data_IF_079996900916
#
_entry.id   IF_079996900916
#
_cell.length_a   1.000
_cell.length_b   1.000
_cell.length_c   1.000
_cell.angle_alpha   90.00
_cell.angle_beta   90.00
_cell.angle_gamma   90.00
#
_symmetry.space_group_name_H-M   'P 1'
#
loop_
_entity.id
_entity.type
_entity.pdbx_description
1 polymer ?
#
# COMPACT_ATOMS: atom_id res chain seq x y z
N UNK A 1 15.28 30.24 -5.35
CA UNK A 1 15.97 28.55 -5.34
C UNK A 1 15.22 27.50 -4.07
N UNK A 2 14.71 26.81 -4.44
CA UNK A 2 13.67 26.06 -3.72
C UNK A 2 15.19 24.98 -2.35
N UNK A 3 14.99 25.24 -0.93
CA UNK A 3 15.82 24.28 -0.34
C UNK A 3 15.68 23.03 -0.78
N UNK A 4 16.43 21.95 -0.21
CA UNK A 4 16.20 20.45 -0.93
C UNK A 4 15.53 19.72 0.42
N UNK A 5 14.63 18.97 0.47
CA UNK A 5 14.00 18.23 1.36
C UNK A 5 14.57 17.10 1.92
N UNK A 6 15.13 17.45 2.91
CA UNK A 6 16.27 16.04 3.85
C UNK A 6 14.96 15.06 4.66
N UNK A 7 14.76 13.91 4.75
CA UNK A 7 14.02 13.20 5.44
C UNK A 7 13.90 13.52 6.63
N UNK A 8 15.64 13.55 7.30
CA UNK A 8 16.41 13.74 8.32
C UNK A 8 16.08 14.79 9.28
N UNK A 9 14.99 15.31 9.67
CA UNK A 9 14.78 16.73 9.99
C UNK A 9 12.98 16.44 11.17
N UNK A 10 13.64 16.89 12.14
CA UNK A 10 12.28 17.01 12.85
C UNK A 10 11.32 18.06 12.67
N UNK A 11 10.13 17.71 12.52
CA UNK A 11 9.10 18.53 12.05
C UNK A 11 7.47 18.26 12.89
N UNK A 12 6.90 19.54 12.34
CA UNK A 12 5.72 19.27 13.08
C UNK A 12 4.87 18.31 12.51
N UNK A 13 3.48 18.30 12.37
CA UNK A 13 2.26 17.59 11.45
C UNK A 13 2.37 18.14 10.25
N UNK A 14 2.04 19.36 10.01
CA UNK A 14 1.79 20.30 8.59
C UNK A 14 3.35 20.14 8.26
N UNK A 15 4.37 20.13 8.92
CA UNK A 15 6.08 20.29 8.12
C UNK A 15 6.03 18.67 7.61
N UNK A 16 5.59 17.54 8.15
CA UNK A 16 5.62 16.30 7.44
C UNK A 16 5.32 16.60 5.70
N UNK A 17 3.54 16.80 6.32
CA UNK A 17 2.99 16.95 5.15
C UNK A 17 2.99 17.70 3.59
N UNK A 18 3.82 18.99 4.51
CA UNK A 18 4.42 19.81 3.28
C UNK A 18 5.71 19.25 2.42
N UNK A 19 6.47 18.77 3.34
CA UNK A 19 7.82 17.94 3.07
C UNK A 19 7.39 17.21 1.92
N UNK A 20 6.30 16.00 2.43
CA UNK A 20 5.84 14.65 1.39
C UNK A 20 5.31 15.37 -0.21
N UNK A 21 4.64 16.27 0.03
CA UNK A 21 4.32 17.19 -1.23
C UNK A 21 5.37 17.87 -1.80
N UNK A 22 6.09 19.11 -1.34
CA UNK A 22 7.85 19.38 -1.24
C UNK A 22 8.23 18.31 -2.40
N UNK A 23 8.29 17.32 -1.58
CA UNK A 23 9.32 15.90 -2.38
C UNK A 23 8.72 15.81 -3.76
N UNK A 24 7.80 15.16 -3.80
CA UNK A 24 6.83 14.79 -4.95
C UNK A 24 7.29 16.30 -6.51
N UNK A 25 7.02 17.49 -5.46
CA UNK A 25 7.09 18.54 -6.34
C UNK A 25 8.10 19.14 -7.03
N UNK A 26 9.11 18.81 -6.31
CA UNK A 26 10.89 19.36 -6.63
C UNK A 26 11.17 17.83 -7.65
N UNK A 27 10.88 16.56 -7.46
CA UNK A 27 11.27 15.41 -8.12
C UNK A 27 10.42 14.95 -9.28
N UNK A 28 9.54 15.43 -9.91
CA UNK A 28 8.29 15.34 -10.04
C UNK A 28 8.56 14.12 -11.15
N UNK A 29 9.35 14.38 -12.40
CA UNK A 29 9.73 13.68 -13.65
C UNK A 29 10.52 12.63 -13.07
N UNK A 30 12.04 12.37 -12.04
CA UNK A 30 12.35 11.35 -12.04
C UNK A 30 11.96 10.18 -11.13
N UNK A 31 10.75 10.77 -10.30
CA UNK A 31 10.50 10.40 -8.66
C UNK A 31 8.86 9.12 -9.61
N UNK A 32 8.34 9.87 -9.95
CA UNK A 32 7.14 9.02 -11.10
C UNK A 32 7.55 8.49 -12.31
N UNK A 33 8.88 9.07 -12.97
CA UNK A 33 9.10 7.97 -13.95
C UNK A 33 9.96 6.70 -13.58
N UNK A 34 11.02 6.59 -12.54
CA UNK A 34 10.90 5.64 -11.91
C UNK A 34 9.97 4.45 -11.41
N UNK A 35 9.30 5.06 -10.70
CA UNK A 35 8.33 4.43 -10.27
C UNK A 35 7.25 3.62 -11.36
N UNK A 36 6.98 4.42 -12.83
CA UNK A 36 5.91 3.87 -13.87
C UNK A 36 7.10 3.27 -14.91
N UNK A 37 8.03 3.23 -15.04
CA UNK A 37 8.75 2.65 -15.85
C UNK A 37 8.88 0.94 -15.11
N UNK A 38 9.47 1.17 -13.77
CA UNK A 38 10.06 -0.10 -12.74
C UNK A 38 8.82 -0.96 -12.33
N UNK A 39 7.64 -0.16 -11.50
CA UNK A 39 7.37 -0.58 -11.25
C UNK A 39 5.87 -0.82 -11.70
N UNK A 40 5.45 0.13 -12.76
CA UNK A 40 4.17 0.03 -13.87
C UNK A 40 4.00 -1.45 -14.80
N UNK A 41 4.74 -1.83 -15.21
CA UNK A 41 4.93 -3.21 -16.19
C UNK A 41 4.25 -4.38 -15.49
N UNK A 42 4.65 -4.58 -14.00
CA UNK A 42 3.95 -5.31 -13.12
C UNK A 42 2.37 -4.86 -12.39
N UNK A 43 2.63 -3.65 -11.99
CA UNK A 43 0.89 -3.31 -11.86
C UNK A 43 0.24 -3.31 -13.18
N UNK A 44 0.50 -3.02 -14.21
CA UNK A 44 -0.38 -3.22 -15.41
C UNK A 44 -0.60 -4.60 -15.96
N UNK A 45 -0.11 -5.39 -15.75
CA UNK A 45 -0.20 -6.78 -15.83
C UNK A 45 -1.69 -7.11 -14.58
N UNK A 46 -0.96 -6.82 -13.42
CA UNK A 46 -1.85 -6.83 -12.26
C UNK A 46 -3.34 -6.67 -12.27
N UNK A 47 -3.16 -5.58 -13.48
CA UNK A 47 -4.56 -5.09 -13.21
C UNK A 47 -5.36 -5.08 -14.23
N UNK A 48 -4.37 -6.12 -15.40
CA UNK A 48 -5.22 -5.96 -16.64
C UNK A 48 -5.93 -7.61 -15.98
N UNK A 49 -5.62 -8.01 -15.64
CA UNK A 49 -5.96 -9.85 -14.94
C UNK A 49 -6.98 -9.56 -14.14
N UNK A 50 -6.57 -8.60 -13.50
CA UNK A 50 -7.90 -8.26 -12.22
C UNK A 50 -9.14 -7.88 -12.82
N UNK A 51 -9.21 -6.68 -14.29
CA UNK A 51 -9.90 -6.37 -14.36
C UNK A 51 -10.48 -7.50 -16.09
N UNK A 52 -10.20 -8.17 -16.27
CA UNK A 52 -10.90 -9.63 -17.17
C UNK A 52 -11.27 -10.55 -15.93
N UNK A 53 -10.99 -10.36 -14.85
CA UNK A 53 -12.16 -10.86 -14.02
C UNK A 53 -13.15 -10.61 -13.37
N UNK A 54 -13.33 -9.08 -13.39
CA UNK A 54 -14.37 -8.13 -13.07
C UNK A 54 -15.88 -8.53 -14.40
N UNK A 55 -14.38 -8.38 -15.60
CA UNK A 55 -15.14 -8.52 -17.03
C UNK A 55 -15.98 -10.11 -17.61
N UNK A 56 -15.13 -11.26 -16.66
CA UNK A 56 -15.40 -12.39 -16.97
C UNK A 56 -16.61 -13.04 -15.82
N UNK A 57 -16.86 -12.36 -14.94
CA UNK A 57 -17.71 -12.30 -14.04
C UNK A 57 -19.38 -12.85 -14.83
N UNK A 58 -19.26 -13.79 -15.55
CA UNK A 58 -20.60 -13.96 -16.68
C UNK A 58 -21.05 -14.66 -15.80
N UNK A 59 -23.05 -14.62 -15.68
CA UNK A 59 -23.73 -15.12 -15.37
C UNK A 59 -23.67 -16.87 -14.56
N UNK A 60 -24.36 -16.58 -13.52
CA UNK A 60 -25.02 -17.37 -12.56
C UNK A 60 -24.61 -18.37 -13.12
N UNK A 61 -26.12 -18.70 -14.33
CA UNK A 61 -26.05 -19.73 -15.68
C UNK A 61 -24.21 -20.40 -15.91
N UNK A 62 -23.95 -20.08 -16.29
CA UNK A 62 -21.95 -20.55 -16.14
C UNK A 62 -21.28 -21.19 -15.42
N UNK A 63 -21.93 -20.19 -13.69
CA UNK A 63 -21.05 -21.04 -12.71
C UNK A 63 -21.74 -22.45 -12.69
N UNK A 64 -22.79 -22.21 -12.64
CA UNK A 64 -24.04 -23.95 -12.31
C UNK A 64 -23.25 -24.83 -13.15
N UNK A 65 -23.14 -24.81 -14.78
CA UNK A 65 -22.62 -25.64 -15.83
C UNK A 65 -21.73 -26.35 -15.75
N UNK A 66 -20.70 -25.54 -15.78
CA UNK A 66 -19.46 -26.17 -15.69
C UNK A 66 -18.66 -25.65 -14.15
N UNK A 67 -18.78 -25.84 -13.47
CA UNK A 67 -18.28 -25.61 -12.26
C UNK A 67 -16.66 -26.01 -11.89
N UNK A 68 -16.45 -27.26 -12.47
CA UNK A 68 -14.43 -27.32 -12.42
C UNK A 68 -13.87 -26.30 -13.28
N UNK A 69 -14.39 -26.69 -14.16
CA UNK A 69 -13.31 -25.58 -14.96
C UNK A 69 -13.43 -24.12 -14.85
N UNK A 70 -14.90 -23.72 -14.12
CA UNK A 70 -14.77 -22.50 -13.77
C UNK A 70 -14.03 -21.96 -12.29
N UNK A 71 -13.86 -22.92 -11.51
CA UNK A 71 -13.06 -22.95 -10.35
C UNK A 71 -11.95 -22.91 -10.58
N UNK A 72 -11.49 -23.86 -11.49
CA UNK A 72 -9.58 -23.94 -11.84
C UNK A 72 -9.31 -22.59 -12.63
N UNK A 73 -10.02 -21.87 -13.71
CA UNK A 73 -10.11 -20.81 -14.41
C UNK A 73 -9.20 -19.59 -12.93
N UNK A 74 -10.51 -19.81 -12.07
CA UNK A 74 -10.58 -18.55 -11.23
C UNK A 74 -9.42 -18.92 -10.12
N UNK A 75 -9.02 -20.08 -9.67
CA UNK A 75 -7.75 -19.90 -9.05
C UNK A 75 -6.39 -19.62 -9.58
N UNK A 76 -6.39 -20.20 -10.32
CA UNK A 76 -5.25 -19.66 -11.64
C UNK A 76 -5.01 -18.31 -12.05
N UNK A 77 -6.46 -17.65 -11.93
CA UNK A 77 -6.02 -16.13 -12.32
C UNK A 77 -5.98 -15.18 -10.71
N UNK A 78 -6.29 -15.58 -10.03
CA UNK A 78 -6.16 -15.01 -8.40
C UNK A 78 -4.71 -15.18 -8.04
N UNK A 79 -4.32 -16.07 -8.12
CA UNK A 79 -2.77 -16.67 -7.73
C UNK A 79 -1.78 -15.92 -8.87
N UNK A 80 -2.17 -15.35 -10.34
CA UNK A 80 -1.67 -14.88 -10.96
C UNK A 80 -1.29 -13.45 -10.65
N UNK A 81 -2.67 -12.82 -10.72
CA UNK A 81 -2.38 -11.56 -10.15
C UNK A 81 -2.33 -11.46 -8.70
N UNK A 82 -1.72 -12.31 -7.58
CA UNK A 82 -1.52 -12.07 -6.43
C UNK A 82 -0.46 -12.02 -6.70
N UNK A 83 0.46 -12.84 -7.71
CA UNK A 83 2.19 -12.61 -7.85
C UNK A 83 3.07 -11.97 -8.67
N UNK A 84 1.74 -11.04 -9.69
CA UNK A 84 1.68 -10.01 -10.04
C UNK A 84 2.31 -9.00 -9.30
N UNK A 85 1.12 -8.50 -8.75
CA UNK A 85 1.04 -7.45 -7.37
C UNK A 85 1.98 -7.55 -6.63
N UNK A 86 2.21 -8.63 -5.59
CA UNK A 86 3.84 -8.76 -4.78
C UNK A 86 4.59 -8.32 -5.23
N UNK A 87 4.97 -8.39 -6.51
CA UNK A 87 6.72 -7.85 -7.57
C UNK A 87 6.38 -6.63 -7.48
N UNK A 88 5.45 -6.22 -8.17
CA UNK A 88 4.94 -4.76 -8.22
C UNK A 88 4.97 -4.38 -6.88
N UNK A 89 4.54 -4.52 -6.35
CA UNK A 89 4.69 -3.95 -4.57
C UNK A 89 6.33 -4.15 -4.46
N UNK A 90 6.88 -4.88 -4.45
CA UNK A 90 7.90 -4.99 -4.31
C UNK A 90 9.19 -4.16 -4.77
N UNK A 91 8.86 -3.57 -6.39
CA UNK A 91 9.90 -2.82 -7.48
C UNK A 91 9.43 -1.37 -6.54
N UNK A 92 8.11 -1.45 -6.02
CA UNK A 92 7.57 -0.41 -5.89
C UNK A 92 8.34 0.43 -4.85
N UNK A 93 8.20 -0.45 -3.34
CA UNK A 93 8.76 -0.17 -2.06
C UNK A 93 10.48 0.03 -2.18
N UNK A 94 11.33 -0.85 -3.55
CA UNK A 94 12.86 -0.43 -3.55
C UNK A 94 12.86 1.13 -4.14
N UNK A 95 12.15 1.33 -5.25
CA UNK A 95 12.43 2.51 -6.13
C UNK A 95 12.25 3.46 -5.08
N UNK A 96 10.60 3.48 -4.43
CA UNK A 96 10.46 4.89 -3.25
C UNK A 96 11.74 4.93 -2.19
N UNK A 97 12.23 3.79 -1.74
CA UNK A 97 13.63 4.01 -0.84
C UNK A 97 14.12 4.21 -1.31
N UNK A 98 14.75 4.29 -3.25
CA UNK A 98 15.94 4.43 -3.65
C UNK A 98 15.88 5.78 -3.56
N UNK A 99 14.84 6.56 -4.06
CA UNK A 99 14.63 7.75 -4.58
C UNK A 99 15.05 8.63 -3.03
N UNK A 100 13.95 8.49 -2.01
CA UNK A 100 14.37 9.06 -0.89
C UNK A 100 15.73 9.06 -0.21
N UNK A 101 16.51 8.21 -0.72
CA UNK A 101 17.83 7.97 -0.31
C UNK A 101 18.96 8.32 -0.74
N UNK A 102 18.57 8.01 -2.58
CA UNK A 102 19.70 8.57 -3.61
C UNK A 102 19.61 10.11 -3.32
N UNK A 103 17.95 10.82 -2.96
CA UNK A 103 17.86 12.08 -2.79
C UNK A 103 18.71 12.90 -1.83
N UNK A 104 18.63 12.46 -0.55
CA UNK A 104 19.77 12.78 0.68
C UNK A 104 21.44 12.67 -0.14
N UNK A 105 21.99 11.70 -0.52
CA UNK A 105 23.38 11.67 -1.30
C UNK A 105 23.43 12.91 -2.16
N UNK A 106 22.98 13.61 -2.82
CA UNK A 106 23.07 14.53 -4.13
C UNK A 106 23.54 15.68 -3.35
N UNK A 107 24.18 16.22 -3.89
CA UNK A 107 24.82 17.78 -3.79
C UNK A 107 23.08 18.71 -3.91
N UNK A 108 23.47 19.76 -3.13
CA UNK A 108 22.00 20.55 -3.54
C UNK A 108 21.69 21.45 -4.75
N UNK A 109 22.84 20.68 -5.90
CA UNK A 109 23.01 21.36 -7.05
C UNK A 109 22.18 19.88 -8.18
N UNK A 110 22.59 18.71 -7.39
CA UNK A 110 22.21 17.90 -8.44
C UNK A 110 20.76 17.28 -7.98
N UNK A 111 20.00 16.83 -9.79
CA UNK A 111 18.96 16.38 -9.94
C UNK A 111 18.85 15.14 -9.63
N UNK A 112 17.34 14.35 -9.12
CA UNK A 112 17.54 13.33 -9.21
C UNK A 112 17.73 12.25 -10.32
N UNK A 113 18.36 11.58 -10.70
CA UNK A 113 18.15 10.72 -12.10
C UNK A 113 17.55 9.51 -11.80
N UNK A 114 17.12 9.12 -12.76
CA UNK A 114 16.48 7.36 -13.27
C UNK A 114 17.63 6.66 -13.17
N UNK A 115 19.05 6.94 -12.91
CA UNK A 115 20.02 5.94 -12.97
C UNK A 115 20.27 5.40 -11.32
N UNK A 116 19.93 6.66 -10.37
CA UNK A 116 19.97 6.21 -9.68
C UNK A 116 19.12 5.01 -8.61
N UNK A 117 17.92 4.84 -9.51
CA UNK A 117 16.99 4.23 -9.24
C UNK A 117 17.54 2.22 -9.57
N UNK A 118 18.29 2.38 -10.67
CA UNK A 118 18.70 1.12 -11.17
C UNK A 118 19.85 0.62 -10.43
N UNK A 119 20.65 1.41 -10.17
CA UNK A 119 22.18 0.77 -9.88
C UNK A 119 22.03 0.39 -8.50
N UNK A 120 22.09 -1.23 -8.52
CA UNK A 120 22.16 -2.19 -7.51
C UNK A 120 20.91 -3.15 -7.60
N UNK A 121 20.20 -1.96 -8.22
CA UNK A 121 18.27 -2.46 -8.15
C UNK A 121 18.41 -4.25 -7.70
N UNK A 122 18.55 -4.89 -8.69
CA UNK A 122 18.45 -6.86 -8.05
C UNK A 122 19.19 -7.01 -6.81
N UNK A 123 20.25 -6.27 -6.33
CA UNK A 123 20.38 -6.60 -4.99
C UNK A 123 19.53 -6.59 -4.13
N UNK A 124 19.02 -5.25 -3.90
CA UNK A 124 18.03 -4.41 -3.11
C UNK A 124 16.74 -4.73 -3.87
N UNK A 125 16.00 -5.50 -4.54
CA UNK A 125 14.90 -6.18 -5.19
C UNK A 125 14.71 -7.76 -3.95
N UNK A 126 16.08 -8.15 -4.25
CA UNK A 126 15.73 -10.13 -3.87
C UNK A 126 16.01 -9.68 -2.08
N UNK A 127 16.66 -8.62 -1.44
CA UNK A 127 17.00 -8.51 -0.30
C UNK A 127 15.36 -7.89 0.47
N UNK A 128 14.50 -7.25 -0.33
CA UNK A 128 13.32 -6.59 -0.28
C UNK A 128 12.01 -7.42 -0.29
N UNK A 129 12.44 -8.72 -1.45
CA UNK A 129 11.65 -9.35 -1.51
C UNK A 129 11.62 -10.53 -0.48
N UNK A 130 12.52 -11.02 0.34
CA UNK A 130 12.84 -11.97 1.12
C UNK A 130 12.17 -11.31 2.45
N UNK A 131 12.53 -9.64 3.06
CA UNK A 131 11.83 -9.31 3.99
C UNK A 131 9.79 -8.88 3.87
N UNK A 132 9.96 -8.68 2.76
CA UNK A 132 8.30 -8.85 2.38
C UNK A 132 7.69 -10.00 2.56
N UNK A 133 8.42 -10.83 2.11
CA UNK A 133 7.64 -12.34 1.98
C UNK A 133 7.81 -12.52 3.42
N UNK A 134 8.85 -12.17 4.57
CA UNK A 134 8.51 -12.90 5.33
C UNK A 134 7.80 -12.07 6.82
N UNK A 135 7.39 -10.36 6.04
CA UNK A 135 6.54 -9.64 6.79
C UNK A 135 5.25 -10.54 6.62
N UNK A 136 4.93 -10.73 5.09
CA UNK A 136 3.69 -11.22 4.80
C UNK A 136 2.63 -12.36 5.93
N UNK A 137 3.91 -13.25 5.56
CA UNK A 137 3.98 -14.68 6.41
C UNK A 137 3.76 -14.02 7.77
N UNK A 138 4.41 -13.91 8.42
CA UNK A 138 4.14 -13.10 9.59
C UNK A 138 2.66 -12.40 10.17
N UNK A 139 2.42 -11.52 9.65
CA UNK A 139 1.40 -10.63 9.00
C UNK A 139 -0.50 -11.97 9.14
N UNK A 140 0.32 -12.64 7.67
CA UNK A 140 -1.12 -13.53 8.09
C UNK A 140 -1.35 -14.72 9.13
N UNK A 141 -0.24 -15.02 9.68
CA UNK A 141 0.02 -16.21 10.92
C UNK A 141 -1.06 -15.44 12.20
N UNK A 142 -0.30 -13.84 12.38
CA UNK A 142 -1.12 -13.35 13.26
C UNK A 142 -2.49 -12.74 12.86
N UNK A 143 -3.03 -12.68 11.53
CA UNK A 143 -4.76 -12.29 11.06
C UNK A 143 -5.19 -14.01 11.37
N UNK A 144 -4.51 -14.77 11.09
CA UNK A 144 -5.20 -16.21 11.13
C UNK A 144 -4.97 -16.68 13.13
N UNK A 145 -4.44 -16.31 13.68
CA UNK A 145 -4.52 -16.69 15.25
C UNK A 145 -5.49 -15.81 15.67
N UNK A 146 -5.38 -14.46 15.43
CA UNK A 146 -6.72 -13.70 15.81
C UNK A 146 -7.90 -14.05 15.52
N UNK A 147 -8.12 -14.35 14.10
CA UNK A 147 -9.37 -14.75 13.70
C UNK A 147 -9.93 -15.95 14.15
N UNK A 148 -9.08 -16.78 14.69
CA UNK A 148 -9.26 -18.18 15.47
C UNK A 148 -9.47 -18.24 16.96
N UNK A 149 -8.86 -17.00 17.34
CA UNK A 149 -9.62 -16.49 18.83
C UNK A 149 -10.85 -15.85 18.94
N UNK A 150 -11.27 -15.05 17.73
CA UNK A 150 -12.44 -14.30 17.77
C UNK A 150 -13.05 -15.03 17.68
N UNK A 151 -12.92 -16.21 16.43
CA UNK A 151 -13.77 -17.21 16.04
C UNK A 151 -14.66 -18.16 17.15
N UNK A 152 -13.33 -18.46 17.84
CA UNK A 152 -13.72 -19.46 19.34
C UNK A 152 -14.50 -18.70 19.97
N UNK A 153 -13.88 -17.11 20.32
CA UNK A 153 -15.20 -16.75 21.34
C UNK A 153 -16.63 -16.60 20.97
N UNK A 154 -16.68 -16.34 19.76
CA UNK A 154 -17.87 -16.19 18.94
C UNK A 154 -18.94 -17.82 19.08
N UNK A 155 -17.94 -18.80 19.10
CA UNK A 155 -18.75 -20.15 19.20
C UNK A 155 -19.30 -20.14 20.55
N UNK A 156 -18.17 -19.78 21.37
CA UNK A 156 -18.47 -20.05 22.95
C UNK A 156 -19.74 -19.45 23.51
N UNK A 157 -19.81 -18.11 22.81
CA UNK A 157 -20.99 -16.80 23.34
C UNK A 157 -22.10 -17.59 22.28
N UNK A 158 -22.38 -19.23 21.46
CA UNK A 158 -23.53 -19.14 21.46
C UNK A 158 -24.08 -18.95 20.05
N UNK A 159 -23.12 -18.78 18.97
CA UNK A 159 -23.26 -18.70 17.60
C UNK A 159 -24.58 -18.69 17.02
N UNK A 160 -25.43 -17.77 16.91
CA UNK A 160 -26.76 -17.51 16.45
C UNK A 160 -27.80 -18.28 16.37
N UNK A 161 -29.07 -17.62 17.20
CA UNK A 161 -30.49 -18.41 17.42
C UNK A 161 -30.93 -17.53 18.18
N UNK A 162 -30.81 -16.71 19.45
CA UNK A 162 -32.11 -15.99 20.41
C UNK A 162 -31.85 -14.94 20.58
N UNK A 163 -32.60 -14.44 21.40
CA UNK A 163 -32.73 -12.68 21.52
C UNK A 163 -31.46 -12.52 22.35
N UNK A 164 -30.48 -12.96 22.22
CA UNK A 164 -28.67 -12.49 22.81
C UNK A 164 -28.13 -12.26 21.57
N UNK A 165 -28.39 -11.51 20.64
CA UNK A 165 -27.83 -10.67 19.36
C UNK A 165 -26.96 -9.93 19.66
N UNK A 166 -27.69 -9.27 21.11
CA UNK A 166 -26.72 -8.36 21.84
C UNK A 166 -25.22 -8.26 21.61
N UNK A 167 -24.59 -9.45 21.77
CA UNK A 167 -23.39 -10.35 22.13
C UNK A 167 -22.53 -10.14 20.78
N UNK A 168 -23.34 -10.50 20.00
CA UNK A 168 -22.38 -10.67 18.55
C UNK A 168 -21.97 -9.17 18.31
N UNK A 169 -23.47 -8.08 18.61
CA UNK A 169 -23.30 -6.94 17.66
C UNK A 169 -22.57 -5.94 18.53
N UNK A 170 -22.18 -6.35 19.81
CA UNK A 170 -20.89 -5.71 20.46
C UNK A 170 -19.54 -6.35 20.42
N UNK A 171 -19.27 -7.59 20.01
CA UNK A 171 -18.12 -8.02 19.47
C UNK A 171 -17.21 -7.02 18.17
N UNK A 172 -18.57 -7.19 17.52
CA UNK A 172 -18.53 -6.34 16.18
C UNK A 172 -17.91 -4.80 16.35
N UNK A 173 -18.95 -4.41 17.21
CA UNK A 173 -18.54 -3.17 17.55
C UNK A 173 -16.76 -3.10 18.10
N UNK A 174 -16.42 -3.95 19.13
CA UNK A 174 -15.35 -3.86 19.32
C UNK A 174 -14.99 -3.84 18.64
N UNK A 175 -14.57 -4.60 17.68
CA UNK A 175 -13.63 -4.82 16.58
C UNK A 175 -13.18 -3.94 15.68
N UNK A 176 -14.39 -3.33 15.55
CA UNK A 176 -14.68 -1.66 14.67
C UNK A 176 -13.65 -1.07 15.49
N UNK A 177 -13.85 -0.29 16.30
CA UNK A 177 -13.56 0.33 17.24
C UNK A 177 -11.79 0.24 17.55
N UNK A 178 -11.44 -0.91 17.78
CA UNK A 178 -10.47 -1.99 17.74
C UNK A 178 -9.59 -1.41 16.57
N UNK A 179 -10.10 -1.21 15.21
CA UNK A 179 -9.35 -1.52 14.20
C UNK A 179 -9.84 0.31 13.99
N UNK A 180 -10.05 1.03 14.49
CA UNK A 180 -10.54 2.39 13.91
C UNK A 180 -8.73 3.03 15.25
N UNK A 181 -8.87 2.58 16.16
CA UNK A 181 -8.05 2.88 17.40
C UNK A 181 -6.49 2.91 16.64
N UNK A 182 -6.60 1.06 16.21
CA UNK A 182 -5.15 0.65 16.32
C UNK A 182 -4.86 0.72 14.44
N UNK A 183 -6.04 0.70 13.26
CA UNK A 183 -5.71 0.45 12.24
C UNK A 183 -4.50 1.26 11.60
N UNK A 184 -4.63 2.66 11.77
CA UNK A 184 -3.63 3.41 10.86
C UNK A 184 -2.37 3.38 11.69
N UNK A 185 -2.02 2.79 12.71
CA UNK A 185 -0.42 2.33 13.27
C UNK A 185 -0.22 1.33 12.72
N UNK A 186 -1.09 0.72 12.71
CA UNK A 186 -0.58 -0.59 12.28
C UNK A 186 -0.57 -0.67 10.46
N UNK A 187 -1.22 0.30 9.85
CA UNK A 187 -0.74 0.67 8.30
C UNK A 187 0.85 1.45 8.59
N UNK A 188 0.84 1.92 9.50
CA UNK A 188 2.21 2.56 8.94
C UNK A 188 3.53 1.68 9.81
N UNK A 189 3.57 0.44 10.69
CA UNK A 189 4.71 0.10 11.41
C UNK A 189 5.03 -0.74 9.99
N UNK A 190 4.37 -1.70 9.10
CA UNK A 190 4.62 -2.42 8.05
C UNK A 190 5.78 -1.04 6.92
N UNK A 191 5.19 -0.11 6.91
CA UNK A 191 5.68 0.88 5.48
C UNK A 191 7.55 1.35 6.51
N UNK A 192 6.72 1.71 7.43
CA UNK A 192 7.92 2.00 8.50
C UNK A 192 9.57 1.41 8.31
N UNK A 193 8.92 -0.02 8.66
CA UNK A 193 9.82 -0.95 8.68
C UNK A 193 11.00 -1.58 7.11
N UNK A 194 9.86 -1.67 6.39
CA UNK A 194 10.35 -1.42 4.59
C UNK A 194 11.57 -0.45 4.45
N UNK A 195 10.99 0.67 4.75
CA UNK A 195 11.90 1.48 4.69
C UNK A 195 13.56 1.61 5.46
N UNK A 196 13.19 1.18 6.69
CA UNK A 196 14.56 1.05 7.46
C UNK A 196 15.29 -0.82 7.15
N UNK A 197 14.23 -1.45 6.97
CA UNK A 197 15.16 -2.28 6.28
C UNK A 197 16.03 -2.31 4.64
N UNK A 198 15.52 -1.52 4.18
CA UNK A 198 16.33 -0.97 2.94
C UNK A 198 17.81 -0.34 3.27
N UNK A 199 16.72 0.91 4.25
CA UNK A 199 18.21 1.98 4.61
C UNK A 199 19.51 1.53 5.09
N UNK A 200 18.64 0.70 6.16
CA UNK A 200 19.88 0.54 7.72
C UNK A 200 20.53 -1.25 6.82
N UNK A 201 20.23 -2.16 6.17
CA UNK A 201 20.14 -3.65 5.53
C UNK A 201 20.07 -4.07 6.51
N UNK A 202 19.12 -4.16 7.40
CA UNK A 202 18.66 -4.93 8.57
C UNK A 202 18.02 -6.08 8.25
N UNK A 203 17.26 -7.23 8.59
CA UNK A 203 16.26 -7.92 8.78
C UNK A 203 15.11 -7.31 9.21
N UNK A 204 13.52 -7.58 8.89
CA UNK A 204 12.79 -7.08 8.88
C UNK A 204 12.32 -7.12 10.17
N UNK A 205 12.13 -8.32 11.21
CA UNK A 205 12.21 -8.51 12.53
C UNK A 205 12.63 -7.14 13.36
N UNK A 206 14.27 -6.90 12.86
CA UNK A 206 15.52 -5.99 13.65
C UNK A 206 14.66 -4.87 13.21
N UNK A 207 13.80 -4.41 12.40
CA UNK A 207 13.43 -3.17 11.63
C UNK A 207 11.78 -2.99 12.00
N UNK A 208 11.19 -3.74 11.89
CA UNK A 208 9.89 -4.27 13.36
C UNK A 208 10.00 -3.34 15.03
N UNK A 209 11.62 -3.98 15.50
CA UNK A 209 11.64 -3.33 16.82
C UNK A 209 12.09 -2.49 16.73
N UNK A 210 13.02 -2.02 15.55
CA UNK A 210 13.05 -0.28 15.86
C UNK A 210 12.10 0.54 15.45
N UNK A 211 11.30 0.40 14.89
CA UNK A 211 10.39 1.62 14.80
C UNK A 211 9.48 1.09 15.87
N UNK A 212 9.36 0.35 16.64
CA UNK A 212 8.01 -0.18 17.88
C UNK A 212 8.68 0.80 18.87
N UNK A 213 10.26 1.01 18.78
CA UNK A 213 10.89 1.75 19.69
C UNK A 213 10.72 3.13 19.74
N UNK A 214 11.03 3.92 18.74
CA UNK A 214 10.56 5.05 18.29
C UNK A 214 9.06 5.37 18.84
N UNK A 215 8.05 4.40 17.76
CA UNK A 215 6.66 4.90 18.40
C UNK A 215 5.93 4.90 19.37
N UNK A 216 6.77 4.21 20.37
CA UNK A 216 6.40 3.50 22.06
C UNK A 216 5.81 4.92 22.33
N UNK A 217 6.89 6.10 22.68
CA UNK A 217 6.87 7.39 23.25
C UNK A 217 5.79 8.02 22.53
N UNK A 218 5.33 8.10 21.32
CA UNK A 218 4.74 8.64 20.65
C UNK A 218 3.58 8.54 19.89
N UNK A 219 2.97 7.03 20.27
CA UNK A 219 1.79 6.48 19.82
C UNK A 219 0.93 7.57 19.60
N UNK A 220 0.28 8.53 20.21
CA UNK A 220 -0.93 9.58 19.44
C UNK A 220 -0.17 10.48 18.04
N UNK A 221 0.88 10.97 18.31
CA UNK A 221 1.01 11.74 17.42
C UNK A 221 1.47 10.89 16.00
N UNK A 222 1.88 10.18 16.24
CA UNK A 222 1.94 8.79 14.86
C UNK A 222 0.25 8.31 14.61
N UNK A 223 -0.28 7.99 15.29
CA UNK A 223 -1.81 8.11 15.14
C UNK A 223 -2.17 8.80 14.20
N UNK A 224 -2.22 10.10 14.84
CA UNK A 224 -3.54 11.10 14.45
C UNK A 224 -2.31 11.50 12.98
N UNK A 225 -1.06 11.68 12.52
CA UNK A 225 -0.31 11.39 11.24
C UNK A 225 -0.86 10.75 10.22
N UNK A 226 -0.39 9.37 10.94
CA UNK A 226 -1.33 8.03 10.34
C UNK A 226 -2.65 8.13 9.70
N UNK A 227 -3.11 8.69 10.39
CA UNK A 227 -4.54 8.67 9.92
C UNK A 227 -5.16 9.88 9.25
N UNK A 228 -4.53 11.12 9.25
CA UNK A 228 -4.67 12.31 8.52
C UNK A 228 -3.75 11.80 7.00
N UNK A 229 -2.63 11.25 7.31
CA UNK A 229 -2.02 10.48 5.34
C UNK A 229 -3.14 9.61 4.95
N UNK A 230 -3.84 8.76 6.24
CA UNK A 230 -4.50 7.59 5.08
C UNK A 230 -5.84 8.16 4.65
N UNK A 231 -6.63 8.58 5.38
CA UNK A 231 -7.79 9.97 5.05
C UNK A 231 -6.99 10.85 3.34
N UNK A 232 -5.96 11.35 3.70
CA UNK A 232 -5.45 11.93 1.81
C UNK A 232 -5.60 10.85 1.35
N UNK A 233 -4.80 9.81 1.27
CA UNK A 233 -4.91 8.61 0.54
C UNK A 233 -5.98 8.53 0.10
N UNK A 234 -7.20 7.79 0.99
CA UNK A 234 -8.50 7.36 0.48
C UNK A 234 -9.33 8.78 -0.71
N UNK A 235 -9.51 9.79 -0.11
CA UNK A 235 -9.74 10.99 -0.73
C UNK A 235 -9.33 10.85 -2.10
N UNK A 236 -8.13 11.20 -2.21
CA UNK A 236 -7.44 11.05 -3.74
C UNK A 236 -7.85 9.88 -4.32
N UNK A 237 -7.34 8.55 -3.85
CA UNK A 237 -7.51 7.90 -4.78
C UNK A 237 -8.95 7.48 -4.92
N UNK A 238 -10.29 7.71 -4.42
CA UNK A 238 -11.68 7.49 -4.22
C UNK A 238 -11.87 8.53 -5.98
N UNK A 239 -11.26 9.82 -5.70
CA UNK A 239 -11.31 10.58 -7.05
C UNK A 239 -10.92 10.04 -8.75
N UNK A 240 -9.50 9.00 -8.64
CA UNK A 240 -9.14 8.60 -9.29
C UNK A 240 -10.22 7.28 -9.79
N UNK A 241 -10.83 6.74 -8.69
CA UNK A 241 -11.29 5.44 -8.85
C UNK A 241 -12.91 5.67 -9.44
N UNK A 242 -13.53 7.07 -9.62
CA UNK A 242 -14.52 7.22 -9.94
C UNK A 242 -14.64 6.78 -11.31
N UNK A 243 -14.42 7.03 -11.98
CA UNK A 243 -14.43 6.33 -13.46
C UNK A 243 -14.82 4.67 -13.52
N UNK A 244 -13.76 4.16 -13.09
CA UNK A 244 -13.89 2.32 -12.74
C UNK A 244 -15.47 2.30 -11.92
N UNK A 245 -15.50 2.88 -11.12
CA UNK A 245 -16.94 3.38 -10.24
C UNK A 245 -18.16 2.82 -11.47
N UNK A 246 -18.12 4.00 -11.99
CA UNK A 246 -18.99 3.69 -13.10
C UNK A 246 -19.24 2.77 -14.08
N UNK A 247 -18.19 2.30 -15.08
CA UNK A 247 -17.91 1.75 -16.04
C UNK A 247 -18.18 0.36 -15.50
N UNK A 248 -18.21 -0.11 -14.07
CA UNK A 248 -18.69 -1.27 -13.49
C UNK A 248 -19.58 -1.20 -12.77
N UNK A 249 -20.73 -0.07 -12.27
CA UNK A 249 -22.40 -0.58 -12.57
C UNK A 249 -22.78 -0.59 -13.64
N UNK A 250 -21.91 0.45 -14.71
CA UNK A 250 -22.81 0.43 -16.07
C UNK A 250 -23.33 -1.06 -16.87
N UNK A 251 -21.59 -1.83 -16.47
CA UNK A 251 -21.56 -3.20 -17.01
C UNK A 251 -22.25 -4.47 -16.17
N UNK A 252 -22.54 -4.05 -15.41
CA UNK A 252 -23.26 -4.81 -14.15
C UNK A 252 -24.67 -4.52 -13.99
N UNK A 253 -25.37 -3.46 -14.82
CA UNK A 253 -26.63 -3.03 -14.52
C UNK A 253 -27.11 -3.75 -16.16
N UNK A 254 -26.16 -3.11 -17.08
CA UNK A 254 -26.53 -3.97 -18.38
C UNK A 254 -26.88 -5.73 -18.49
N UNK A 255 -25.77 -5.98 -18.00
CA UNK A 255 -25.96 -7.48 -17.87
C UNK A 255 -27.06 -8.30 -17.15
N UNK A 256 -27.49 -7.26 -16.12
CA UNK A 256 -28.62 -7.68 -15.37
C UNK A 256 -29.80 -7.40 -16.41
N UNK A 257 -30.08 -6.60 -17.46
CA UNK A 257 -31.17 -6.56 -18.19
C UNK A 257 -30.89 -7.78 -19.49
N UNK A 258 -29.61 -7.86 -19.86
CA UNK A 258 -29.06 -9.29 -20.63
C UNK A 258 -29.69 -10.64 -19.87
N UNK A 259 -30.06 -10.71 -19.17
CA UNK A 259 -30.80 -12.02 -18.64
C UNK A 259 -32.26 -12.37 -19.56
N UNK A 260 -32.78 -11.49 -20.78
CA UNK A 260 -33.44 -11.74 -21.81
C UNK A 260 -33.05 -12.58 -22.78
N UNK A 261 -31.52 -12.74 -22.96
CA UNK A 261 -31.18 -13.04 -24.21
C UNK A 261 -30.10 -12.57 -24.79
N UNK A 262 -28.91 -13.41 -25.38
CA UNK A 262 -28.18 -12.64 -26.29
C UNK A 262 -27.60 -11.08 -26.16
N UNK A 263 -25.98 -11.28 -25.60
CA UNK A 263 -25.35 -11.10 -26.76
C UNK A 263 -23.84 -10.63 -25.69
N UNK A 264 -22.53 -10.99 -25.39
CA UNK A 264 -21.61 -11.06 -24.78
C UNK A 264 -20.82 -9.92 -25.35
N UNK A 265 -21.06 -8.46 -25.40
CA UNK A 265 -20.21 -7.28 -26.02
C UNK A 265 -19.19 -7.21 -25.27
N UNK A 266 -18.02 -8.17 -25.87
CA UNK A 266 -16.96 -7.82 -25.64
C UNK A 266 -15.41 -6.78 -25.56
N UNK A 267 -16.88 -5.25 -26.53
CA UNK A 267 -16.18 -4.50 -26.35
C UNK A 267 -16.20 -3.03 -25.23
N UNK A 268 -16.83 -4.01 -24.26
CA UNK A 268 -17.06 -3.39 -22.85
C UNK A 268 -16.14 -3.72 -22.40
N UNK A 269 -15.81 -4.99 -22.34
CA UNK A 269 -14.60 -5.19 -21.51
C UNK A 269 -13.08 -4.70 -21.72
N UNK A 270 -12.74 -4.50 -22.97
CA UNK A 270 -11.57 -4.05 -22.96
C UNK A 270 -11.48 -2.36 -22.75
N UNK A 271 -12.30 -1.60 -22.71
CA UNK A 271 -12.47 -0.18 -22.57
C UNK A 271 -12.10 -0.58 -20.80
N UNK A 272 -13.18 -1.36 -20.05
CA UNK A 272 -13.06 -1.62 -18.47
C UNK A 272 -11.25 -1.92 -18.23
N UNK A 273 -10.93 -2.46 -19.24
CA UNK A 273 -9.51 -2.79 -18.65
C UNK A 273 -8.86 -1.80 -18.59
N UNK A 274 -8.61 -0.96 -19.89
CA UNK A 274 -8.03 0.07 -20.13
C UNK A 274 -8.29 1.63 -19.08
N UNK A 275 -8.88 1.66 -18.01
CA UNK A 275 -9.74 2.34 -17.54
C UNK A 275 -9.12 1.93 -16.24
N UNK A 276 -9.45 0.82 -15.97
CA UNK A 276 -8.32 -0.49 -14.79
C UNK A 276 -7.58 0.19 -14.29
N UNK A 277 -6.46 -0.01 -15.51
CA UNK A 277 -5.28 -0.02 -15.80
C UNK A 277 -4.85 1.63 -15.69
N UNK A 278 -5.09 2.40 -16.13
CA UNK A 278 -4.96 3.84 -15.95
C UNK A 278 -5.10 4.09 -14.48
N UNK A 279 -6.49 3.93 -13.81
CA UNK A 279 -7.10 4.22 -12.57
C UNK A 279 -6.26 3.72 -11.36
N UNK A 280 -5.74 2.20 -11.99
CA UNK A 280 -4.44 1.90 -10.68
C UNK A 280 -2.94 2.28 -10.79
N UNK A 281 -2.52 2.74 -11.84
CA UNK A 281 -1.27 3.65 -12.16
C UNK A 281 -1.35 4.95 -11.51
N UNK A 282 -2.17 5.52 -11.60
CA UNK A 282 -2.17 6.97 -10.81
C UNK A 282 -3.00 6.56 -9.47
N UNK A 283 -3.40 5.56 -8.78
CA UNK A 283 -3.57 4.84 -7.71
C UNK A 283 -2.13 4.94 -6.86
N UNK A 284 -1.37 4.30 -7.93
CA UNK A 284 -0.44 3.98 -7.10
C UNK A 284 0.72 5.40 -7.19
N UNK A 285 0.54 6.07 -7.87
CA UNK A 285 0.97 7.76 -7.97
C UNK A 285 0.64 8.35 -6.05
N UNK A 286 -0.31 8.07 -6.19
CA UNK A 286 -0.93 8.92 -4.80
C UNK A 286 -0.51 8.46 -3.46
N UNK A 287 -0.43 6.83 -3.86
CA UNK A 287 -0.29 5.71 -2.77
C UNK A 287 1.55 6.49 -2.59
N UNK A 288 2.34 7.11 -3.31
CA UNK A 288 3.55 7.29 -2.83
C UNK A 288 3.82 8.41 -1.79
N UNK A 289 2.53 9.36 -1.64
CA UNK A 289 2.45 10.50 -1.15
C UNK A 289 2.36 10.16 0.31
N UNK A 290 1.36 8.92 0.60
CA UNK A 290 1.12 8.29 2.05
C UNK A 290 2.45 8.04 2.33
N UNK A 291 3.47 6.96 1.58
CA UNK A 291 4.71 6.42 1.90
C UNK A 291 5.48 7.57 2.44
N UNK A 292 5.68 8.71 1.46
CA UNK A 292 6.42 9.47 1.73
C UNK A 292 6.40 10.21 3.20
N UNK A 293 4.70 10.43 3.70
CA UNK A 293 4.69 11.17 4.83
C UNK A 293 4.93 10.38 6.11
N UNK A 294 4.57 8.62 5.92
CA UNK A 294 4.87 7.70 7.02
C UNK A 294 6.29 7.74 6.78
N UNK A 295 7.20 7.54 5.84
CA UNK A 295 9.01 7.35 6.09
C UNK A 295 9.56 9.05 6.94
N UNK A 296 8.69 10.41 6.48
CA UNK A 296 9.10 11.04 7.10
C UNK A 296 8.45 11.50 8.45
N UNK A 297 7.60 10.57 9.01
CA UNK A 297 6.93 10.40 10.37
C UNK A 297 8.52 9.65 10.96
N UNK A 298 8.50 8.55 10.46
CA UNK A 298 9.77 7.69 11.15
C UNK A 298 10.84 8.21 11.11
N UNK A 299 11.51 9.23 10.70
CA UNK A 299 12.35 9.81 10.48
C UNK A 299 12.13 10.70 11.43
N UNK A 300 11.32 11.65 11.47
CA UNK A 300 10.91 12.74 12.70
C UNK A 300 10.99 11.83 14.37
N UNK A 301 11.02 10.93 14.24
CA UNK A 301 10.70 10.49 15.34
C UNK A 301 12.08 9.76 15.84
N UNK A 302 12.32 9.30 14.83
CA UNK A 302 13.92 8.84 15.02
C UNK A 302 15.09 9.98 15.12
N UNK A 303 14.90 11.59 14.40
CA UNK A 303 15.69 12.47 15.31
C UNK A 303 15.30 13.34 16.35
N UNK A 304 13.99 13.53 16.71
CA UNK A 304 13.68 13.56 18.03
C UNK A 304 14.32 12.40 18.42
N UNK A 305 14.59 11.15 18.94
CA UNK A 305 14.95 10.26 19.86
C UNK A 305 16.95 10.81 19.85
N UNK A 306 17.72 10.79 18.77
CA UNK A 306 18.66 10.22 18.56
C UNK A 306 19.49 11.84 17.78
N UNK A 307 18.73 13.09 17.38
CA UNK A 307 19.41 13.92 16.71
C UNK A 307 20.59 13.81 16.04
N UNK A 308 20.70 12.75 15.05
CA UNK A 308 22.09 12.55 14.24
C UNK A 308 22.29 13.42 13.11
N UNK A 309 21.22 13.72 12.95
CA UNK A 309 21.00 15.13 11.82
C UNK A 309 22.16 16.12 12.63
N UNK A 310 21.67 16.54 13.83
CA UNK A 310 22.09 17.57 14.47
C UNK A 310 24.04 17.38 14.84
N UNK A 311 24.24 16.33 15.04
CA UNK A 311 25.74 15.71 15.38
C UNK A 311 26.54 15.43 13.88
N UNK A 312 26.12 14.92 13.16
CA UNK A 312 26.75 15.13 11.76
C UNK A 312 27.07 16.94 11.39
N UNK A 313 25.79 17.62 11.71
CA UNK A 313 26.66 18.72 11.33
C UNK A 313 27.32 19.99 11.81
N UNK A 314 27.62 19.26 13.36
CA UNK A 314 28.59 19.55 14.10
C UNK A 314 29.66 19.35 13.86
N UNK A 315 29.98 17.66 13.80
CA UNK A 315 31.23 17.25 13.04
C UNK A 315 31.80 17.73 11.40
N UNK A 316 30.81 18.17 10.85
CA UNK A 316 31.36 18.70 9.53
C UNK A 316 31.56 20.08 9.78
N UNK A 317 31.77 21.10 10.63
CA UNK A 317 32.20 22.13 10.97
C UNK A 317 33.47 22.10 11.97
N UNK A 318 33.57 20.72 12.07
CA UNK A 318 35.17 21.02 12.96
C UNK A 318 35.88 20.04 12.09
#
# INVERSE_FOLDING_TARGET
>A
MQEKISYRKVRDLGGIFSAAFGFVKQNFKPFFGSILFLAGPFIIVGSAVSAYMIGSSTTIAKMVRNMDEFYGKIIVSYLSSIIFYFIGVTVYNVVLNKNILANEKLENHESLTLNHSLTGFFSDFWRMLGNMLLLTLFMVIAIVVIALVIGGLFALVGGGGGPALVLPVLMVIIVFFGLLLFGPVLSYIPVAAMFVCQRDRISIFAALRKVFYYLKDNFWMTWVVSMVAFVCYIVMSFFIQIPVFIINTMSTFSRFKSTAGYDEDDSKSLLLVIVVIICSLLSYCVMSIYYLMTVYQYTNLEEKKEGSSIIEKINQIQ
#
